data_IF_025239675790
#
_entry.id   IF_025239675790
#
_cell.length_a   1.000
_cell.length_b   1.000
_cell.length_c   1.000
_cell.angle_alpha   90.00
_cell.angle_beta   90.00
_cell.angle_gamma   90.00
#
_symmetry.space_group_name_H-M   'P 1'
#
loop_
_entity.id
_entity.type
_entity.pdbx_description
1 polymer ?
#
# COMPACT_ATOMS: atom_id res chain seq x y z
N UNK A 1 13.30 -2.93 10.33
CA UNK A 1 13.13 -2.40 9.34
C UNK A 1 12.40 -1.18 9.34
N UNK A 2 13.36 -0.24 7.89
CA UNK A 2 12.60 1.02 8.05
C UNK A 2 12.61 1.83 6.74
N UNK A 3 12.90 3.09 6.14
CA UNK A 3 13.00 4.01 4.67
C UNK A 3 13.46 2.67 3.90
N UNK A 4 14.87 2.12 4.71
CA UNK A 4 15.75 1.55 3.67
C UNK A 4 14.55 0.65 2.76
N UNK A 5 13.93 -0.09 3.73
CA UNK A 5 13.06 -1.18 2.81
C UNK A 5 11.86 -0.61 2.09
N UNK A 6 11.97 0.27 2.06
CA UNK A 6 10.65 1.10 1.30
C UNK A 6 10.83 0.68 -0.59
N UNK A 7 9.77 -0.02 -0.75
CA UNK A 7 9.80 -0.62 -2.51
C UNK A 7 8.54 0.32 -3.01
N UNK A 8 8.89 1.43 -3.99
CA UNK A 8 8.01 1.94 -4.99
C UNK A 8 8.29 1.16 -6.17
N UNK A 9 7.64 0.80 -7.16
CA UNK A 9 7.50 0.11 -8.30
C UNK A 9 6.70 0.27 -9.72
N UNK A 10 6.66 0.91 -10.20
CA UNK A 10 5.51 0.85 -11.78
C UNK A 10 5.62 -0.93 -11.89
N UNK A 11 4.27 -1.46 -11.92
CA UNK A 11 4.14 -2.73 -12.61
C UNK A 11 3.54 -2.65 -14.06
N UNK A 12 3.92 -3.25 -15.26
CA UNK A 12 3.61 -2.93 -16.38
C UNK A 12 1.99 -3.35 -16.56
N UNK A 13 1.53 -3.41 -17.86
CA UNK A 13 0.38 -4.68 -18.30
C UNK A 13 1.34 -5.44 -18.81
N UNK A 14 0.61 -6.49 -18.63
CA UNK A 14 1.54 -8.09 -18.78
C UNK A 14 1.36 -8.35 -20.35
N UNK A 15 -0.24 -8.14 -20.29
CA UNK A 15 -1.07 -8.71 -21.63
C UNK A 15 -2.15 -7.85 -22.03
N UNK A 16 -2.30 -7.60 -23.03
CA UNK A 16 -3.65 -6.80 -23.61
C UNK A 16 -4.12 -7.29 -24.87
N UNK A 17 -5.76 -8.11 -25.12
CA UNK A 17 -6.45 -7.99 -25.92
C UNK A 17 -7.65 -7.42 -26.01
N UNK A 18 -8.46 -7.72 -27.32
CA UNK A 18 -9.57 -7.16 -27.45
C UNK A 18 -10.80 -8.33 -26.14
N UNK A 19 -9.86 -9.03 -25.49
CA UNK A 19 -11.13 -9.63 -24.63
C UNK A 19 -10.92 -9.04 -22.95
N UNK A 20 -9.61 -8.84 -22.60
CA UNK A 20 -8.67 -8.15 -21.61
C UNK A 20 -7.67 -7.71 -20.92
N UNK A 21 -7.37 -6.66 -20.53
CA UNK A 21 -6.27 -6.72 -19.55
C UNK A 21 -5.43 -7.24 -18.49
N UNK A 22 -4.51 -8.08 -18.62
CA UNK A 22 -3.77 -8.44 -17.62
C UNK A 22 -2.92 -8.21 -16.60
N UNK A 23 -3.16 -7.48 -15.59
CA UNK A 23 -2.13 -7.16 -14.49
C UNK A 23 -1.92 -7.52 -13.48
N UNK A 24 -0.43 -8.31 -12.53
CA UNK A 24 -0.10 -8.71 -11.53
C UNK A 24 0.35 -7.83 -10.35
N UNK A 25 -0.85 -7.85 -9.85
CA UNK A 25 -0.59 -6.80 -8.14
C UNK A 25 0.12 -7.14 -7.43
N UNK A 26 0.09 -8.83 -7.45
CA UNK A 26 1.88 -9.44 -6.58
C UNK A 26 1.95 -10.84 -7.40
N UNK A 27 3.70 -11.50 -7.48
CA UNK A 27 3.88 -11.85 -7.96
C UNK A 27 5.13 -13.02 -6.80
N UNK A 28 4.71 -12.12 -5.13
CA UNK A 28 6.40 -13.03 -5.00
C UNK A 28 7.40 -12.14 -4.64
N UNK A 29 7.62 -11.30 -5.65
CA UNK A 29 8.54 -10.36 -6.37
C UNK A 29 8.90 -9.45 -4.84
N UNK A 30 8.07 -8.89 -4.08
CA UNK A 30 8.70 -7.96 -3.39
C UNK A 30 9.80 -8.44 -1.95
N UNK A 31 10.82 -8.73 -1.71
CA UNK A 31 11.89 -9.21 -1.68
C UNK A 31 11.52 -9.78 0.29
N UNK A 32 11.49 -10.44 0.77
CA UNK A 32 11.11 -11.34 2.12
C UNK A 32 9.45 -10.89 2.37
N UNK A 33 8.70 -10.05 1.30
CA UNK A 33 7.26 -10.08 1.38
C UNK A 33 6.36 -11.36 1.47
N UNK A 34 5.34 -11.77 2.53
CA UNK A 34 4.50 -12.24 2.04
C UNK A 34 2.83 -12.43 2.21
N UNK A 35 2.47 -12.24 1.59
CA UNK A 35 1.47 -11.81 1.71
C UNK A 35 0.22 -12.81 2.51
N UNK A 36 -0.19 -12.57 3.83
CA UNK A 36 -1.21 -13.40 4.11
C UNK A 36 -3.22 -12.98 4.12
N UNK A 37 -3.11 -11.94 3.67
CA UNK A 37 -4.57 -11.16 3.52
C UNK A 37 -4.28 -9.72 2.31
N UNK A 38 -5.54 -10.42 1.25
CA UNK A 38 -5.59 -9.55 0.22
C UNK A 38 -6.93 -9.01 0.75
N UNK A 39 -6.89 -7.54 0.47
CA UNK A 39 -8.36 -6.51 0.39
C UNK A 39 -8.35 -5.68 -1.19
N UNK A 40 -9.71 -5.30 -0.73
CA UNK A 40 -10.20 -4.79 -1.74
C UNK A 40 -10.99 -3.38 -1.41
N UNK A 41 -10.42 -1.91 -2.04
CA UNK A 41 -10.63 -0.88 -1.30
C UNK A 41 -11.15 -0.29 -2.75
N UNK A 42 -12.70 0.21 -2.80
CA UNK A 42 -13.61 0.57 -3.83
C UNK A 42 -13.80 2.25 -3.24
N UNK A 43 -12.78 2.83 -3.33
CA UNK A 43 -12.71 4.25 -2.76
C UNK A 43 -13.77 5.59 -3.29
N UNK A 44 -14.54 5.54 -2.35
CA UNK A 44 -16.27 6.55 -3.12
C UNK A 44 -16.12 8.09 -3.17
N UNK A 45 -14.94 8.55 -1.95
CA UNK A 45 -15.08 9.75 -1.79
C UNK A 45 -13.62 9.96 -1.14
N UNK A 46 -13.00 11.31 -1.49
CA UNK A 46 -11.39 11.81 -1.26
C UNK A 46 -11.17 12.04 0.26
N UNK A 47 -10.32 10.82 0.99
CA UNK A 47 -10.48 11.14 2.54
C UNK A 47 -8.95 10.48 2.89
N UNK A 48 -8.66 11.19 4.15
CA UNK A 48 -7.46 10.58 5.04
C UNK A 48 -7.85 8.77 5.13
N UNK A 49 -7.15 8.40 4.46
CA UNK A 49 -7.33 6.57 5.47
C UNK A 49 -5.76 6.63 6.54
N UNK A 50 -5.94 5.65 7.25
CA UNK A 50 -5.07 5.42 8.18
C UNK A 50 -4.42 6.04 8.80
N UNK A 51 -3.20 6.55 9.43
CA UNK A 51 -2.95 7.39 10.13
C UNK A 51 -1.85 6.21 11.35
N UNK A 52 -1.19 4.67 10.86
CA UNK A 52 -0.61 4.03 11.84
C UNK A 52 0.53 3.59 11.39
N UNK A 53 0.92 2.63 12.22
CA UNK A 53 2.07 1.41 11.59
C UNK A 53 1.56 0.20 12.04
N UNK A 54 2.29 -0.65 11.16
CA UNK A 54 2.17 -1.88 11.56
C UNK A 54 3.82 -2.66 12.11
N UNK A 55 3.60 -3.81 13.11
CA UNK A 55 4.52 -4.43 13.36
C UNK A 55 4.82 -5.83 12.35
N UNK A 56 4.50 -5.11 11.46
CA UNK A 56 4.73 -6.28 10.40
C UNK A 56 4.28 -5.63 8.88
N UNK A 57 5.05 -6.36 7.43
CA UNK A 57 4.88 -5.46 6.26
C UNK A 57 3.19 -5.30 5.39
N UNK A 58 3.28 -3.96 4.69
CA UNK A 58 2.25 -4.19 4.27
C UNK A 58 2.38 -3.60 2.63
N UNK A 59 1.76 -4.04 1.44
CA UNK A 59 1.63 -3.57 0.00
C UNK A 59 0.38 -3.25 -0.34
N UNK A 60 0.59 -1.84 -1.42
CA UNK A 60 -0.32 -1.29 -1.92
C UNK A 60 -0.58 -1.37 -3.28
N UNK A 61 -1.13 -1.88 -4.36
CA UNK A 61 -1.63 -1.71 -5.42
C UNK A 61 -2.64 -1.24 -5.87
N UNK A 62 -2.61 0.08 -6.81
CA UNK A 62 -3.52 0.83 -7.52
C UNK A 62 -4.02 0.20 -8.66
N UNK A 63 -4.71 -0.41 -8.98
CA UNK A 63 -5.73 -0.77 -9.85
C UNK A 63 -5.30 0.30 -11.11
N UNK A 64 -6.82 1.42 -10.72
CA UNK A 64 -6.96 2.62 -11.16
C UNK A 64 -7.28 3.44 -9.98
N UNK A 65 -7.09 4.42 -10.93
CA UNK A 65 -6.87 6.19 -10.11
C UNK A 65 -5.80 6.46 -9.81
N UNK A 66 -5.50 7.41 -8.41
CA UNK A 66 -4.25 7.90 -7.48
C UNK A 66 -4.78 7.80 -6.00
N UNK A 67 -3.52 7.48 -5.37
CA UNK A 67 -3.56 7.78 -3.94
C UNK A 67 -2.06 8.41 -4.15
N UNK A 68 -1.76 9.54 -2.74
CA UNK A 68 -1.10 10.12 -2.01
C UNK A 68 -0.75 9.26 -0.74
N UNK A 69 0.47 9.22 -0.96
CA UNK A 69 1.44 8.15 0.38
C UNK A 69 1.76 9.19 1.26
N UNK A 70 1.69 9.34 2.30
CA UNK A 70 2.75 10.18 3.50
C UNK A 70 2.77 8.94 4.29
N UNK A 71 4.63 8.94 4.15
CA UNK A 71 5.14 8.00 5.02
C UNK A 71 6.14 8.64 6.22
N UNK A 72 6.23 8.10 7.13
CA UNK A 72 7.21 8.92 8.17
C UNK A 72 7.71 7.40 8.70
N UNK A 73 8.96 7.49 9.16
CA UNK A 73 10.05 6.42 9.53
C UNK A 73 9.86 6.95 11.39
N UNK A 74 9.49 5.94 12.54
CA UNK A 74 8.93 5.98 13.39
C UNK A 74 10.14 6.08 14.31
N UNK A 75 11.59 5.46 14.19
CA UNK A 75 12.50 5.44 14.64
C UNK A 75 13.34 7.03 14.50
N UNK A 76 13.64 7.05 12.88
CA UNK A 76 14.60 8.11 12.86
C UNK A 76 13.77 9.54 12.24
N UNK A 77 12.25 9.98 12.39
CA UNK A 77 11.16 10.78 11.93
C UNK A 77 11.59 11.48 11.18
N UNK A 78 11.96 10.70 9.50
CA UNK A 78 12.39 10.93 8.53
C UNK A 78 11.16 10.93 7.40
N UNK A 79 10.64 11.68 6.55
CA UNK A 79 9.31 11.47 6.04
C UNK A 79 9.28 11.62 4.27
N UNK A 80 8.52 10.66 3.77
CA UNK A 80 8.54 10.53 2.29
C UNK A 80 7.44 10.87 2.17
N UNK A 81 6.98 10.95 0.45
CA UNK A 81 5.86 10.86 -0.05
C UNK A 81 5.91 10.39 -1.34
N UNK A 82 4.91 9.29 -1.79
CA UNK A 82 4.57 8.76 -2.59
C UNK A 82 3.40 8.82 -3.52
N UNK A 83 3.34 8.91 -5.17
CA UNK A 83 2.26 8.93 -5.64
C UNK A 83 1.95 7.84 -6.66
N UNK A 84 0.85 6.80 -5.97
CA UNK A 84 1.16 6.06 -6.87
C UNK A 84 -0.39 6.54 -7.72
N UNK A 85 -0.36 5.98 -8.79
CA UNK A 85 -1.42 5.64 -9.91
C UNK A 85 -1.29 4.58 -10.49
N UNK A 86 -2.19 4.45 -11.50
CA UNK A 86 -2.62 3.03 -12.54
C UNK A 86 -1.08 2.08 -12.18
N UNK A 87 -1.49 1.22 -12.05
CA UNK A 87 -0.32 -0.19 -11.65
C UNK A 87 0.96 -0.27 -10.95
N UNK A 88 1.03 1.22 -10.54
CA UNK A 88 1.72 1.27 -8.90
C UNK A 88 2.04 0.45 -7.96
N UNK A 89 2.77 -0.04 -7.33
CA UNK A 89 3.41 -0.77 -5.94
C UNK A 89 3.67 -0.08 -4.86
N UNK A 90 3.49 0.43 -3.35
CA UNK A 90 4.48 0.65 -2.64
C UNK A 90 4.28 -0.46 -1.76
N UNK A 91 5.13 -0.81 -1.21
CA UNK A 91 5.94 -2.12 -0.06
C UNK A 91 5.87 -0.97 0.66
N UNK A 92 5.43 -0.79 2.47
CA UNK A 92 5.56 -0.10 3.49
C UNK A 92 5.54 -1.59 4.52
N UNK A 93 7.40 -0.85 5.11
CA UNK A 93 7.88 -2.30 5.76
C UNK A 93 7.26 -1.63 7.16
N UNK A 94 7.33 -2.89 8.01
CA UNK A 94 6.70 -2.93 9.97
C UNK A 94 7.73 -1.43 10.18
N UNK A 95 7.41 -0.86 10.98
CA UNK A 95 7.33 0.73 11.56
C UNK A 95 7.65 1.74 11.21
N UNK A 96 7.08 1.88 9.93
CA UNK A 96 6.77 2.91 8.93
C UNK A 96 5.63 3.28 9.09
N UNK A 97 5.13 4.37 10.19
CA UNK A 97 3.69 4.99 9.75
C UNK A 97 3.92 5.42 8.51
N UNK A 98 2.56 5.17 8.28
CA UNK A 98 1.58 6.09 7.11
C UNK A 98 0.06 6.16 6.93
N UNK A 99 -0.18 7.09 5.98
CA UNK A 99 -1.39 7.87 5.74
C UNK A 99 -1.37 8.12 4.42
N UNK A 100 -2.84 7.81 3.86
CA UNK A 100 -3.15 7.86 2.41
C UNK A 100 -4.46 8.46 2.08
N UNK A 101 -4.25 9.38 1.03
CA UNK A 101 -5.37 10.54 0.39
C UNK A 101 -5.77 9.95 -1.08
N UNK A 102 -6.21 8.75 -1.57
CA UNK A 102 -7.14 8.67 -2.90
C UNK A 102 -8.23 9.04 -3.30
N UNK A 103 -7.72 9.60 -4.42
CA UNK A 103 -9.13 9.77 -5.11
C UNK A 103 -10.72 9.21 -5.05
N UNK A 104 -11.51 10.26 -5.11
CA UNK A 104 -12.63 9.51 -5.42
C UNK A 104 -13.01 8.66 -6.44
N UNK A 105 -13.34 7.48 -7.03
CA UNK A 105 -12.94 6.34 -7.92
C UNK A 105 -11.82 5.34 -7.85
N UNK A 106 -10.67 5.70 -7.05
CA UNK A 106 -9.50 4.72 -6.88
C UNK A 106 -9.83 3.73 -6.53
N UNK A 107 -9.69 2.30 -7.41
CA UNK A 107 -9.32 1.26 -6.91
C UNK A 107 -8.01 0.41 -6.41
N UNK A 108 -7.90 -0.03 -5.81
CA UNK A 108 -6.79 -0.07 -4.85
C UNK A 108 -6.69 -1.66 -4.23
N UNK A 109 -5.76 -2.48 -4.52
CA UNK A 109 -5.35 -3.64 -3.79
C UNK A 109 -4.53 -3.58 -2.66
N UNK A 110 -5.23 -3.66 -1.06
CA UNK A 110 -3.82 -3.77 -0.05
C UNK A 110 -3.39 -5.60 0.45
N UNK A 111 -1.88 -5.66 0.47
CA UNK A 111 -1.84 -6.85 1.06
C UNK A 111 -1.07 -6.94 2.60
N UNK A 112 -1.23 -7.81 3.53
CA UNK A 112 -0.48 -7.69 5.00
C UNK A 112 -0.37 -8.90 4.59
N UNK A 113 1.18 -8.74 5.71
CA UNK A 113 1.75 -10.02 6.16
C UNK A 113 0.87 -10.81 7.16
N UNK A 114 0.00 -10.01 7.94
CA UNK A 114 -0.89 -10.80 8.91
C UNK A 114 -1.95 -10.67 8.41
N UNK A 115 -3.34 -11.67 9.48
CA UNK A 115 -4.44 -11.58 9.05
C UNK A 115 -5.18 -10.29 9.75
N UNK A 116 -6.26 -9.31 9.28
CA UNK A 116 -6.85 -8.42 10.14
C UNK A 116 -7.40 -9.47 11.30
N UNK A 117 -7.42 -8.94 12.43
CA UNK A 117 -8.12 -9.27 13.46
C UNK A 117 -9.35 -7.94 14.10
N UNK A 118 -8.43 -6.94 14.21
CA UNK A 118 -9.40 -5.19 14.39
C UNK A 118 -8.25 -4.57 14.64
N UNK A 119 -8.66 -2.76 14.54
CA UNK A 119 -7.91 -2.19 13.85
C UNK A 119 -7.65 -2.15 15.42
N UNK A 120 -7.73 -2.20 16.43
CA UNK A 120 -6.86 -1.97 18.15
C UNK A 120 -5.93 -2.98 18.62
N UNK A 121 -5.59 -4.41 17.38
CA UNK A 121 -4.83 -5.46 16.75
C UNK A 121 -3.78 -5.12 16.61
N UNK A 122 -3.89 -4.86 15.41
CA UNK A 122 -3.55 -4.65 14.11
C UNK A 122 -2.73 -3.54 14.10
N UNK A 123 -3.32 -2.12 14.38
CA UNK A 123 -2.75 -1.07 13.84
C UNK A 123 -2.46 0.16 15.47
N UNK A 124 -1.18 0.09 15.07
CA UNK A 124 -0.05 1.29 16.33
C UNK A 124 -0.77 2.85 16.00
N UNK A 125 -1.50 3.24 16.41
CA UNK A 125 -1.55 4.84 15.83
C UNK A 125 -0.60 5.71 15.99
N UNK A 126 -0.82 6.45 14.98
CA UNK A 126 0.20 7.59 14.99
C UNK A 126 0.18 8.72 14.51
N UNK A 127 0.13 9.89 15.05
CA UNK A 127 0.27 11.41 14.88
C UNK A 127 1.51 11.70 13.94
N UNK A 128 1.31 12.12 12.62
CA UNK A 128 2.08 12.63 11.90
C UNK A 128 2.33 13.72 11.99
#
# INVERSE_FOLDING_TARGET
MGFKDVIYQKRGIEHKDERRTLLTAFNGDLKGFKAAQVKFYLIKQERQLAGCYHNYDVAFYILEGEAKFFLKDVETSETKEYILNDTGVLLIPSKVAYKAIPKAGTKMVGFTEKPFVSTEVNDVKYEF
#
